data_IF_004716912665
#
_entry.id   IF_004716912665
#
_cell.length_a   1.000
_cell.length_b   1.000
_cell.length_c   1.000
_cell.angle_alpha   90.00
_cell.angle_beta   90.00
_cell.angle_gamma   90.00
#
_symmetry.space_group_name_H-M   'P 1'
#
loop_
_entity.id
_entity.type
_entity.pdbx_description
1 polymer ?
#
# COMPACT_ATOMS: atom_id res chain seq x y z
N UNK A 1 19.28 25.68 -19.06
CA UNK A 1 18.80 24.37 -18.87
C UNK A 1 18.31 24.24 -17.77
N UNK A 2 16.72 23.87 -17.63
CA UNK A 2 16.36 23.74 -16.86
C UNK A 2 15.91 22.57 -16.30
N UNK A 3 16.91 22.19 -15.14
CA UNK A 3 15.92 20.60 -14.52
C UNK A 3 14.72 20.79 -13.85
N UNK A 4 13.40 21.32 -14.26
CA UNK A 4 12.38 20.95 -13.84
C UNK A 4 12.35 19.21 -13.55
N UNK A 5 12.23 19.66 -11.82
CA UNK A 5 12.00 18.57 -11.06
C UNK A 5 10.42 17.77 -11.37
N UNK A 6 10.02 17.16 -12.37
CA UNK A 6 8.54 16.45 -12.27
C UNK A 6 8.42 15.77 -10.86
N UNK A 7 8.11 16.06 -9.98
CA UNK A 7 7.53 15.66 -9.01
C UNK A 7 6.38 14.89 -9.51
N UNK A 8 6.45 13.62 -10.59
CA UNK A 8 5.35 13.01 -10.63
C UNK A 8 4.42 12.54 -9.16
N UNK A 9 3.33 13.31 -9.57
CA UNK A 9 2.05 12.77 -8.68
C UNK A 9 2.38 11.12 -8.61
N UNK A 10 2.90 10.56 -7.64
CA UNK A 10 2.73 8.75 -7.55
C UNK A 10 1.11 8.35 -7.61
N UNK A 11 1.43 7.47 -8.54
CA UNK A 11 -0.12 6.82 -9.35
C UNK A 11 -0.53 6.40 -7.97
N UNK A 12 -2.20 6.33 -7.66
CA UNK A 12 -2.52 6.62 -6.69
C UNK A 12 -3.02 4.81 -6.34
N UNK A 13 -2.67 4.12 -7.15
CA UNK A 13 -2.92 2.85 -7.79
C UNK A 13 -1.41 1.88 -7.54
N UNK A 14 -0.21 2.45 -8.00
CA UNK A 14 0.76 2.15 -7.41
C UNK A 14 0.88 2.73 -6.00
N UNK A 15 0.50 3.30 -5.47
CA UNK A 15 1.00 3.77 -4.06
C UNK A 15 0.16 2.64 -3.16
N UNK A 16 -1.06 2.40 -3.76
CA UNK A 16 -1.93 1.43 -2.89
C UNK A 16 -0.84 0.20 -2.64
N UNK A 17 -0.83 0.03 -3.98
CA UNK A 17 -0.08 -1.68 -4.01
C UNK A 17 0.83 -1.45 -3.00
N UNK A 18 2.00 -0.82 -2.87
CA UNK A 18 3.68 -0.42 -2.92
C UNK A 18 2.88 -0.86 -0.68
N UNK A 19 1.46 0.49 -0.01
CA UNK A 19 1.35 -0.20 0.84
C UNK A 19 0.51 -1.14 1.46
N UNK A 20 -0.05 -2.27 0.33
CA UNK A 20 -0.58 -3.31 0.64
C UNK A 20 0.72 -4.53 0.68
N UNK A 21 1.92 -4.35 0.23
CA UNK A 21 3.03 -5.31 -0.08
C UNK A 21 3.34 -4.89 1.16
N UNK A 22 4.17 -3.92 1.47
CA UNK A 22 4.46 -3.30 2.81
C UNK A 22 3.95 -3.70 4.15
N UNK A 23 2.65 -3.53 4.69
CA UNK A 23 1.78 -3.88 5.64
C UNK A 23 1.68 -5.41 5.80
N UNK A 24 1.96 -6.11 4.40
CA UNK A 24 1.96 -7.73 4.08
C UNK A 24 2.86 -8.00 4.95
N UNK A 25 4.36 -7.43 4.29
CA UNK A 25 5.70 -7.72 5.13
C UNK A 25 6.19 -7.56 6.36
N UNK A 26 5.34 -6.25 7.19
CA UNK A 26 5.55 -6.10 8.56
C UNK A 26 4.57 -6.79 8.82
N UNK A 27 3.08 -7.07 8.76
CA UNK A 27 2.59 -7.91 9.38
C UNK A 27 3.19 -9.91 10.19
N UNK A 28 3.59 -10.13 8.99
CA UNK A 28 4.28 -11.09 9.25
C UNK A 28 5.34 -10.98 9.99
N UNK A 29 6.18 -9.68 10.05
CA UNK A 29 7.33 -9.83 10.98
C UNK A 29 6.70 -9.83 12.36
N UNK A 30 5.56 -8.65 12.76
CA UNK A 30 4.82 -8.57 13.88
C UNK A 30 4.70 -9.74 14.68
N UNK A 31 3.58 -10.40 14.03
CA UNK A 31 3.60 -11.99 14.03
C UNK A 31 4.61 -12.94 14.61
N UNK A 32 5.47 -13.04 13.59
CA UNK A 32 6.74 -13.67 14.42
C UNK A 32 7.08 -13.24 15.36
N UNK A 33 7.21 -11.92 15.79
CA UNK A 33 7.82 -11.09 17.06
C UNK A 33 6.50 -11.41 18.25
N UNK A 34 5.33 -12.12 18.25
CA UNK A 34 4.74 -11.81 19.47
C UNK A 34 3.81 -10.87 19.62
N UNK A 35 4.03 -9.57 18.47
CA UNK A 35 3.47 -8.55 18.22
C UNK A 35 1.84 -8.50 17.43
N UNK A 36 0.68 -9.47 18.33
CA UNK A 36 -0.34 -9.57 18.26
C UNK A 36 -1.31 -8.06 17.84
N UNK A 37 -1.20 -7.56 18.36
CA UNK A 37 -2.17 -6.15 17.94
C UNK A 37 -1.52 -5.61 17.08
N UNK A 38 -0.44 -5.53 16.96
CA UNK A 38 0.38 -4.70 15.74
C UNK A 38 0.32 -5.65 14.24
N UNK A 39 -0.08 -6.96 14.85
CA UNK A 39 -0.39 -7.66 13.29
C UNK A 39 -1.30 -7.55 13.05
N UNK A 40 -2.40 -7.27 13.67
CA UNK A 40 -4.07 -6.87 13.70
C UNK A 40 -4.00 -5.39 12.90
N UNK A 41 -3.56 -4.47 13.17
CA UNK A 41 -3.40 -3.00 12.41
C UNK A 41 -3.18 -2.94 11.46
N UNK A 42 -1.66 -4.14 11.30
CA UNK A 42 -1.06 -4.19 9.70
C UNK A 42 -2.34 -4.84 8.40
N UNK A 43 -2.92 -5.72 9.30
CA UNK A 43 -4.19 -6.57 8.44
C UNK A 43 -5.15 -5.31 7.93
N UNK A 44 -5.22 -5.01 8.87
CA UNK A 44 -6.82 -3.81 8.22
C UNK A 44 -5.91 -2.87 7.40
N UNK A 45 -4.80 -2.72 7.46
CA UNK A 45 -4.20 -1.29 6.27
C UNK A 45 -3.91 -2.14 5.13
N UNK A 46 -3.71 -3.76 5.26
CA UNK A 46 -3.18 -4.66 4.21
C UNK A 46 -4.95 -4.59 3.73
N UNK A 47 -5.62 -4.98 4.17
CA UNK A 47 -6.94 -4.62 3.42
C UNK A 47 -7.43 -3.48 2.93
N UNK A 48 -7.62 -2.62 3.33
CA UNK A 48 -7.62 -0.81 2.95
C UNK A 48 -7.15 -0.61 1.69
N UNK A 49 -5.38 -1.03 1.54
CA UNK A 49 -5.17 -0.56 0.38
C UNK A 49 -4.71 -1.55 -0.35
N UNK A 50 -5.09 -2.81 -0.54
CA UNK A 50 -5.80 -3.68 -1.38
C UNK A 50 -7.39 -3.51 -1.96
N UNK A 51 -8.07 -2.82 -1.18
CA UNK A 51 -9.40 -2.38 -1.38
C UNK A 51 -9.07 -1.12 -2.57
N UNK A 52 -8.22 -0.54 -2.46
CA UNK A 52 -8.00 0.86 -3.05
C UNK A 52 -7.27 0.78 -4.32
N UNK A 53 -6.45 0.12 -3.99
CA UNK A 53 -5.19 -0.99 -5.55
C UNK A 53 -6.59 -1.30 -6.75
N UNK A 54 -7.75 -2.10 -6.27
CA UNK A 54 -8.89 -2.76 -6.61
C UNK A 54 -9.37 -1.52 -7.76
N UNK A 55 -9.90 -0.50 -6.72
CA UNK A 55 -10.84 0.84 -7.38
C UNK A 55 -10.02 1.58 -8.36
N UNK A 56 -8.53 1.68 -8.53
CA UNK A 56 -7.80 2.19 -9.66
C UNK A 56 -7.19 1.02 -10.87
N UNK A 57 -7.37 -0.02 -10.56
CA UNK A 57 -7.56 -0.78 -11.78
C UNK A 57 -8.64 -1.13 -12.67
N UNK A 58 -10.18 -1.06 -11.57
CA UNK A 58 -11.35 -0.95 -12.16
C UNK A 58 -11.28 0.57 -12.98
N UNK A 59 -10.95 1.78 -12.72
CA UNK A 59 -11.16 2.86 -13.11
C UNK A 59 -10.16 3.15 -14.72
N UNK A 60 -9.38 2.37 -14.64
CA UNK A 60 -8.51 2.54 -15.75
C UNK A 60 -9.22 1.82 -17.52
N UNK A 61 -10.33 0.95 -17.57
CA UNK A 61 -10.53 0.15 -18.30
C UNK A 61 -12.36 0.84 -18.79
N UNK A 62 -12.21 1.80 -18.06
CA UNK A 62 -13.59 2.66 -18.37
C UNK A 62 -13.36 3.74 -19.41
#
# INVERSE_FOLDING_TARGET
MTIKGVESVPDPGESARYIESMARELRRLASGSGLGFLAFLLRMVEDDAAAEARRHDDGQTG
#
